data_IF_010489590379
#
_entry.id   IF_010489590379
#
_cell.length_a   1.000
_cell.length_b   1.000
_cell.length_c   1.000
_cell.angle_alpha   90.00
_cell.angle_beta   90.00
_cell.angle_gamma   90.00
#
_symmetry.space_group_name_H-M   'P 1'
#
loop_
_entity.id
_entity.type
_entity.pdbx_description
1 polymer ?
#
# COMPACT_ATOMS: atom_id res chain seq x y z
N UNK A 1 10.20 -42.21 -7.24
CA UNK A 1 10.61 -40.90 -6.90
C UNK A 1 9.82 -39.68 -7.21
N UNK A 2 9.09 -39.45 -6.18
CA UNK A 2 8.44 -38.36 -5.53
C UNK A 2 8.84 -37.18 -5.68
N UNK A 3 8.13 -36.33 -7.02
CA UNK A 3 8.31 -35.14 -7.15
C UNK A 3 7.29 -33.96 -6.43
N UNK A 4 7.48 -33.80 -5.42
CA UNK A 4 7.33 -32.38 -5.00
C UNK A 4 7.26 -31.10 -5.46
N UNK A 5 6.16 -31.43 -6.29
CA UNK A 5 6.01 -29.85 -7.03
C UNK A 5 5.72 -28.67 -5.82
N UNK A 6 6.58 -28.37 -5.18
CA UNK A 6 6.26 -26.84 -4.35
C UNK A 6 5.86 -25.53 -5.40
N UNK A 7 4.32 -25.83 -5.37
CA UNK A 7 3.58 -24.66 -5.97
C UNK A 7 4.33 -22.92 -4.58
N UNK A 8 5.14 -22.70 -5.37
CA UNK A 8 5.27 -21.51 -4.55
C UNK A 8 4.08 -20.07 -4.92
N UNK A 9 2.79 -20.58 -4.24
CA UNK A 9 1.80 -19.49 -4.03
C UNK A 9 2.94 -18.22 -3.38
N UNK A 10 3.40 -17.14 -4.35
CA UNK A 10 3.49 -15.85 -3.94
C UNK A 10 2.50 -15.68 -3.12
N UNK A 11 2.64 -15.92 -2.02
CA UNK A 11 1.88 -15.04 -0.76
C UNK A 11 1.65 -13.85 -1.05
N UNK A 12 0.49 -12.65 -1.68
CA UNK A 12 0.57 -11.51 -1.43
C UNK A 12 0.23 -11.74 0.06
N UNK A 13 1.44 -11.34 0.56
CA UNK A 13 1.46 -10.76 2.18
C UNK A 13 0.88 -9.43 1.81
N UNK A 14 0.01 -9.18 2.39
CA UNK A 14 -1.12 -8.03 3.03
C UNK A 14 0.07 -7.29 3.81
N UNK A 15 0.49 -6.44 3.41
CA UNK A 15 1.36 -5.56 3.77
C UNK A 15 0.98 -5.34 5.44
N UNK A 16 1.58 -5.80 6.83
CA UNK A 16 0.84 -5.71 7.72
C UNK A 16 0.31 -4.59 8.15
N UNK A 17 -0.63 -4.10 9.15
CA UNK A 17 -0.80 -2.55 9.97
C UNK A 17 0.44 -2.24 10.68
N UNK A 18 1.59 -1.16 10.31
CA UNK A 18 3.00 -0.76 11.07
C UNK A 18 1.86 0.00 12.27
N UNK A 19 2.75 0.16 13.78
CA UNK A 19 2.61 1.46 14.64
C UNK A 19 3.83 2.56 14.28
N UNK A 20 3.10 3.74 14.44
CA UNK A 20 4.55 4.58 15.18
C UNK A 20 5.04 4.37 15.80
N UNK A 21 5.76 3.36 16.44
CA UNK A 21 6.58 3.73 18.03
C UNK A 21 7.06 4.75 18.65
N UNK A 22 8.12 5.31 17.24
CA UNK A 22 9.03 6.93 18.22
C UNK A 22 9.31 7.42 16.75
N UNK A 23 9.31 9.20 17.13
CA UNK A 23 9.28 9.84 16.15
C UNK A 23 10.82 10.87 16.58
N UNK A 24 11.47 10.88 15.45
CA UNK A 24 12.62 12.05 15.78
C UNK A 24 12.85 13.08 14.56
N UNK A 25 12.37 14.07 15.07
CA UNK A 25 12.08 15.58 14.11
C UNK A 25 13.35 15.86 13.81
N UNK A 26 14.20 15.87 14.60
CA UNK A 26 15.51 16.57 14.46
C UNK A 26 16.15 15.57 14.02
N UNK A 27 16.21 14.05 13.64
CA UNK A 27 17.64 13.23 13.09
C UNK A 27 16.19 12.64 11.45
N UNK A 28 15.13 13.90 11.86
CA UNK A 28 14.19 13.07 10.46
C UNK A 28 13.87 11.29 10.28
N UNK A 29 13.83 11.30 11.49
CA UNK A 29 13.75 9.30 11.19
C UNK A 29 12.29 9.18 12.36
N UNK A 30 12.02 7.78 11.60
CA UNK A 30 10.87 7.47 12.24
C UNK A 30 11.12 5.71 12.22
N UNK A 31 10.41 5.26 13.49
CA UNK A 31 10.41 3.57 14.36
C UNK A 31 9.08 3.54 13.99
N UNK A 32 9.16 2.19 13.40
CA UNK A 32 7.49 1.49 12.75
C UNK A 32 7.83 0.20 14.09
N UNK A 33 6.30 0.06 14.14
CA UNK A 33 6.50 -1.70 14.79
C UNK A 33 5.75 -2.38 14.12
N UNK A 34 5.83 -3.37 13.12
CA UNK A 34 5.37 -4.13 12.96
C UNK A 34 4.48 -5.17 13.52
N UNK A 35 3.06 -5.64 13.44
CA UNK A 35 2.36 -6.57 14.22
C UNK A 35 3.00 -8.09 14.99
N UNK A 36 4.04 -8.80 14.46
CA UNK A 36 5.10 -9.35 14.86
C UNK A 36 6.50 -9.04 15.63
N UNK A 37 6.02 -7.55 16.23
CA UNK A 37 6.63 -6.85 17.31
C UNK A 37 8.22 -6.41 16.75
N UNK A 38 8.70 -6.47 15.72
CA UNK A 38 9.90 -5.85 14.96
C UNK A 38 10.00 -4.49 14.76
N UNK A 39 10.94 -4.01 15.32
CA UNK A 39 11.08 -2.70 15.04
C UNK A 39 12.31 -1.97 13.56
N UNK A 40 11.32 -1.61 12.96
CA UNK A 40 11.96 -1.27 11.61
C UNK A 40 12.24 0.60 11.81
N UNK A 41 13.48 0.68 11.92
CA UNK A 41 14.07 2.46 11.86
C UNK A 41 14.21 2.72 9.96
N UNK A 42 13.15 4.16 9.74
CA UNK A 42 13.11 4.62 8.53
C UNK A 42 13.64 6.28 8.54
N UNK A 43 14.56 7.03 7.80
CA UNK A 43 14.77 8.19 7.63
C UNK A 43 13.89 9.06 6.44
N UNK A 44 14.02 9.94 6.45
CA UNK A 44 13.10 10.68 5.88
C UNK A 44 13.65 10.55 4.41
N UNK A 45 12.98 10.44 3.22
CA UNK A 45 13.40 9.90 2.10
C UNK A 45 13.57 8.31 1.42
N UNK A 46 13.28 7.54 2.71
CA UNK A 46 13.91 6.25 2.67
C UNK A 46 12.61 5.49 2.33
N UNK A 47 12.58 4.33 1.55
CA UNK A 47 11.38 3.84 0.88
C UNK A 47 11.25 2.94 2.12
N UNK A 48 9.80 2.48 2.48
CA UNK A 48 9.63 1.00 3.01
C UNK A 48 10.03 0.19 2.63
N UNK A 49 10.21 -0.71 2.68
CA UNK A 49 11.12 -2.44 2.62
C UNK A 49 9.65 -3.23 2.14
N UNK A 50 8.23 -3.18 1.95
CA UNK A 50 7.30 -4.16 1.75
C UNK A 50 6.19 -3.21 1.43
N UNK A 51 6.34 -2.04 1.11
CA UNK A 51 5.17 -1.27 0.87
C UNK A 51 5.63 0.37 -0.61
N UNK A 52 5.32 0.49 -1.59
CA UNK A 52 5.09 1.09 -2.27
C UNK A 52 5.33 3.16 -1.86
N UNK A 53 5.87 2.89 -0.28
CA UNK A 53 5.87 4.18 0.67
C UNK A 53 7.03 4.53 0.78
N UNK A 54 7.49 5.83 0.73
CA UNK A 54 8.69 6.63 1.84
C UNK A 54 8.12 7.17 2.76
N UNK A 55 8.94 7.65 3.57
CA UNK A 55 9.03 8.52 4.65
C UNK A 55 9.28 10.06 3.83
N UNK A 56 8.46 10.65 3.57
CA UNK A 56 8.28 12.02 3.30
C UNK A 56 9.21 13.18 4.06
N UNK A 57 8.54 13.32 5.27
CA UNK A 57 9.08 14.50 6.52
C UNK A 57 8.65 13.51 7.78
N UNK A 58 9.43 13.96 9.02
CA UNK A 58 9.32 13.84 9.99
C UNK A 58 8.54 15.24 10.82
N UNK A 59 7.77 15.76 11.33
CA UNK A 59 7.44 17.04 11.58
C UNK A 59 7.05 16.71 13.38
N UNK A 60 7.71 16.83 14.47
CA UNK A 60 7.55 17.10 16.00
C UNK A 60 6.65 15.67 16.38
N UNK A 61 5.79 15.55 16.38
CA UNK A 61 4.58 14.40 16.83
C UNK A 61 4.00 13.24 15.93
N UNK A 62 4.29 13.74 14.56
CA UNK A 62 3.93 13.71 13.16
C UNK A 62 5.10 13.54 11.94
N UNK A 63 4.71 11.92 11.34
CA UNK A 63 5.35 11.49 9.92
C UNK A 63 4.58 11.39 8.99
N UNK A 64 4.79 12.26 8.37
CA UNK A 64 4.58 11.97 6.12
C UNK A 64 5.11 10.78 5.47
N UNK A 65 4.05 10.18 5.38
CA UNK A 65 4.47 9.00 4.52
C UNK A 65 3.62 9.28 2.88
N UNK A 66 4.89 9.38 2.37
CA UNK A 66 4.61 9.57 0.32
C UNK A 66 4.41 8.69 -0.15
N UNK A 67 3.19 8.09 -1.22
CA UNK A 67 3.50 7.22 -2.29
C UNK A 67 3.38 7.87 -3.66
N UNK A 68 4.42 8.12 -4.42
CA UNK A 68 4.17 8.45 -6.19
C UNK A 68 2.76 8.23 -7.06
N UNK A 69 2.29 8.63 -7.32
CA UNK A 69 1.20 8.04 -8.39
C UNK A 69 1.55 7.76 -9.79
N UNK A 70 1.32 6.35 -9.97
CA UNK A 70 1.53 6.69 -11.61
C UNK A 70 0.74 7.47 -12.26
N UNK A 71 1.23 7.60 -13.93
CA UNK A 71 0.66 8.76 -14.65
C UNK A 71 -0.39 9.98 -14.20
N UNK A 72 0.01 10.30 -12.46
CA UNK A 72 0.03 11.55 -12.36
C UNK A 72 1.40 12.31 -11.78
N UNK A 73 1.36 13.45 -11.94
CA UNK A 73 2.29 14.59 -11.13
C UNK A 73 1.91 14.91 -10.13
N UNK A 74 2.15 13.97 -8.84
CA UNK A 74 1.22 13.88 -7.87
C UNK A 74 2.22 13.04 -7.03
N UNK A 75 2.33 12.98 -5.32
CA UNK A 75 1.77 12.07 -4.42
C UNK A 75 0.95 11.87 -3.21
N UNK A 76 0.66 10.82 -3.16
CA UNK A 76 -0.33 10.53 -1.59
C UNK A 76 0.08 11.18 -0.28
N UNK A 77 0.07 11.87 -0.12
CA UNK A 77 0.84 11.94 1.63
C UNK A 77 -0.13 11.79 2.19
N UNK A 78 0.00 11.01 3.79
CA UNK A 78 -0.86 10.59 4.80
C UNK A 78 0.25 11.33 5.98
N UNK A 79 -0.24 11.89 6.67
CA UNK A 79 0.89 12.21 8.41
C UNK A 79 -0.07 11.07 9.18
N UNK A 80 0.87 10.61 9.62
CA UNK A 80 0.21 9.85 10.98
C UNK A 80 1.12 10.28 12.45
N UNK A 81 0.81 10.16 13.21
CA UNK A 81 0.94 10.86 14.63
C UNK A 81 1.55 9.73 15.41
N UNK A 82 2.70 9.97 16.28
CA UNK A 82 3.13 8.98 17.37
C UNK A 82 2.32 8.00 17.68
N UNK A 83 2.42 6.67 18.34
CA UNK A 83 1.51 5.97 18.42
C UNK A 83 0.29 5.32 17.09
N UNK A 84 -0.07 5.99 16.92
CA UNK A 84 -1.17 5.15 15.36
C UNK A 84 -0.60 4.16 14.95
N UNK A 85 -1.58 3.57 14.66
CA UNK A 85 -1.42 2.42 13.48
C UNK A 85 -1.79 2.75 12.04
N UNK A 86 -1.16 2.90 10.83
CA UNK A 86 -1.42 3.06 9.64
C UNK A 86 -1.34 1.91 9.19
N UNK A 87 -2.29 1.53 8.02
CA UNK A 87 -2.42 0.22 7.02
C UNK A 87 -2.07 0.64 5.39
N UNK A 88 -1.04 0.58 4.91
CA UNK A 88 -0.68 1.10 3.79
C UNK A 88 -1.32 0.68 2.37
N UNK A 89 -1.58 -0.91 2.78
CA UNK A 89 -2.40 -2.09 1.73
C UNK A 89 -3.99 -1.14 1.74
N UNK A 90 -4.99 -0.74 3.11
CA UNK A 90 -6.20 -0.05 2.83
C UNK A 90 -5.68 1.24 2.54
N UNK A 91 -4.95 1.68 2.58
CA UNK A 91 -4.43 3.17 2.10
C UNK A 91 -4.20 2.87 0.20
N UNK A 92 -3.94 2.24 0.03
CA UNK A 92 -3.69 1.98 -1.50
C UNK A 92 -5.10 1.39 -2.00
N UNK A 93 -5.39 0.57 -1.53
CA UNK A 93 -6.71 0.02 -2.02
C UNK A 93 -7.79 1.08 -2.06
N UNK A 94 -7.95 2.01 -1.02
CA UNK A 94 -9.03 2.85 -1.41
C UNK A 94 -8.42 3.97 -2.53
N UNK A 95 -7.46 3.91 -2.51
CA UNK A 95 -6.90 4.78 -3.54
C UNK A 95 -6.85 4.50 -5.43
N UNK A 96 -6.93 3.00 -5.17
CA UNK A 96 -6.87 2.05 -6.37
C UNK A 96 -7.99 2.60 -7.13
N UNK A 97 -8.25 2.97 -8.66
CA UNK A 97 -9.00 3.01 -9.86
C UNK A 97 -10.03 1.95 -9.09
N UNK A 98 -11.44 2.29 -9.42
CA UNK A 98 -12.33 1.47 -9.36
C UNK A 98 -11.89 0.26 -10.54
N UNK A 99 -12.42 -1.09 -10.21
CA UNK A 99 -12.25 -2.11 -11.21
C UNK A 99 -13.06 -1.67 -12.94
N UNK A 100 -12.54 -1.55 -13.57
CA UNK A 100 -13.66 -1.18 -14.84
C UNK A 100 -15.08 -1.84 -14.92
N UNK A 101 -15.90 -1.44 -15.33
CA UNK A 101 -17.42 -2.08 -15.36
C UNK A 101 -16.95 -3.38 -16.24
N UNK A 102 -17.53 -4.50 -15.88
CA UNK A 102 -17.68 -5.40 -16.87
C UNK A 102 -17.81 -5.37 -18.05
N UNK A 103 -17.51 -5.45 -19.08
CA UNK A 103 -17.72 -5.02 -20.55
C UNK A 103 -18.96 -5.64 -20.84
N UNK A 104 -19.83 -4.70 -20.65
CA UNK A 104 -21.31 -5.26 -21.22
C UNK A 104 -21.33 -6.05 -22.49
N UNK A 105 -21.03 -7.26 -22.65
CA UNK A 105 -21.52 -8.10 -24.02
C UNK A 105 -22.55 -7.69 -24.38
N UNK A 106 -22.47 -6.88 -25.53
CA UNK A 106 -22.95 -6.50 -27.03
C UNK A 106 -23.87 -7.69 -26.87
N UNK A 107 -25.33 -7.67 -26.33
CA UNK A 107 -26.27 -9.08 -26.97
C UNK A 107 -26.78 -8.35 -28.20
N UNK A 108 -26.13 -8.68 -29.02
CA UNK A 108 -26.67 -8.08 -30.74
C UNK A 108 -28.14 -9.22 -30.40
N UNK A 109 -28.90 -8.47 -30.44
CA UNK A 109 -30.17 -8.76 -31.08
C UNK A 109 -30.14 -9.32 -32.29
N UNK A 110 -30.26 -10.78 -32.68
CA UNK A 110 -30.39 -11.14 -34.10
C UNK A 110 -31.80 -11.31 -34.24
N UNK A 111 -31.80 -10.63 -35.14
CA UNK A 111 -33.61 -10.10 -35.53
C UNK A 111 -34.07 -11.54 -36.20
N UNK A 112 -34.90 -12.23 -35.39
CA UNK A 112 -35.78 -13.74 -36.15
C UNK A 112 -36.57 -13.49 -37.59
N UNK A 113 -35.89 -14.68 -38.52
CA UNK A 113 -36.63 -14.52 -39.77
C UNK A 113 -38.04 -14.06 -39.48
N UNK A 114 -38.72 -13.22 -39.87
CA UNK A 114 -40.04 -13.14 -40.25
C UNK A 114 -40.34 -14.60 -41.16
N UNK A 115 -40.75 -15.33 -40.69
CA UNK A 115 -42.13 -16.43 -41.70
C UNK A 115 -43.08 -15.51 -42.38
#
# INVERSE_FOLDING_TARGET
>A
MFFISTVLTAGTCAAEPYVVAALAADAQAVVLSTADGRLLRYRSGEPLADAPWRVAEVRGDEVVFARPLPGRNGALNVGVRAGATVDFAALDRRHAAPPAPPQQKDFRLIPLPRR
#
